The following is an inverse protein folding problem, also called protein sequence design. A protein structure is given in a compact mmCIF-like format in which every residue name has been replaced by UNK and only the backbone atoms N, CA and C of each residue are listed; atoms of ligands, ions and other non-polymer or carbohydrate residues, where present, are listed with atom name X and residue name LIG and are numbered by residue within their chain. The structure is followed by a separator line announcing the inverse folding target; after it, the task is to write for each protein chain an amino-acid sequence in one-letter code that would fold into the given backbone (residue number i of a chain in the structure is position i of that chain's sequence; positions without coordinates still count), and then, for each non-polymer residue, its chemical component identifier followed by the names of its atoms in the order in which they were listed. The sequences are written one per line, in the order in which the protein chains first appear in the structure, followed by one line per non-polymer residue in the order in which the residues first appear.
data_IF_185594631218
#
_entry.id   IF_185594631218
#
_cell.length_a   1.000
_cell.length_b   1.000
_cell.length_c   1.000
_cell.angle_alpha   90.00
_cell.angle_beta   90.00
_cell.angle_gamma   90.00
#
_symmetry.space_group_name_H-M   'P 1'
#
loop_
_entity.id
_entity.type
_entity.pdbx_description
1 polymer ?
#
# COMPACT_ATOMS: atom_id res chain seq x y z
N UNK A 1 -8.99 7.60 -3.62
CA UNK A 1 -9.29 6.75 -4.18
C UNK A 1 -10.76 5.32 -3.66
N UNK A 2 -11.12 4.79 -4.51
CA UNK A 2 -12.77 4.16 -4.62
C UNK A 2 -11.49 2.65 -3.75
N UNK A 3 -12.82 2.12 -2.83
CA UNK A 3 -11.85 1.01 -2.43
C UNK A 3 -12.18 -0.18 -3.87
N UNK A 4 -13.03 -0.23 -4.96
CA UNK A 4 -12.99 -1.22 -5.87
C UNK A 4 -11.23 -0.76 -6.72
N UNK A 5 -11.53 0.06 -6.94
CA UNK A 5 -9.81 0.88 -7.53
C UNK A 5 -8.80 0.17 -6.64
N UNK A 6 -8.69 0.45 -5.60
CA UNK A 6 -7.59 0.06 -4.31
C UNK A 6 -7.75 -1.82 -4.58
N UNK A 7 -8.92 -2.68 -4.75
CA UNK A 7 -8.91 -3.81 -4.28
C UNK A 7 -8.31 -4.80 -6.15
N UNK A 8 -8.67 -3.83 -6.70
CA UNK A 8 -8.24 -4.29 -8.46
C UNK A 8 -6.58 -4.09 -8.01
N UNK A 9 -5.70 -3.13 -8.02
CA UNK A 9 -4.50 -2.74 -7.73
C UNK A 9 -3.99 -4.06 -7.10
N UNK A 10 -4.64 -4.46 -6.00
CA UNK A 10 -3.77 -5.09 -4.55
C UNK A 10 -3.74 -6.42 -5.43
N UNK A 11 -4.99 -7.29 -6.22
CA UNK A 11 -4.88 -8.18 -7.03
C UNK A 11 -4.31 -8.04 -8.05
N UNK A 12 -4.09 -7.33 -8.88
CA UNK A 12 -3.67 -7.42 -10.34
C UNK A 12 -2.21 -7.53 -10.43
N UNK A 13 -1.75 -6.31 -9.31
CA UNK A 13 -0.43 -5.86 -9.19
C UNK A 13 0.24 -6.51 -8.04
N UNK A 14 -0.05 -6.91 -6.61
CA UNK A 14 0.66 -7.28 -5.72
C UNK A 14 0.51 -8.19 -5.16
N UNK A 15 -0.99 -9.47 -5.40
CA UNK A 15 -1.39 -10.55 -4.86
C UNK A 15 -0.64 -11.61 -6.07
N UNK A 16 -1.13 -10.90 -7.91
CA UNK A 16 -0.54 -11.87 -8.71
C UNK A 16 0.71 -12.52 -8.66
N UNK A 17 1.74 -11.00 -7.71
CA UNK A 17 3.32 -10.91 -8.29
C UNK A 17 3.76 -11.59 -7.13
N UNK A 18 3.21 -10.91 -5.99
CA UNK A 18 4.13 -12.06 -4.71
C UNK A 18 3.29 -13.55 -3.58
N UNK A 19 2.10 -13.60 -4.62
CA UNK A 19 1.36 -14.60 -3.73
C UNK A 19 0.15 -14.14 -2.89
N UNK A 20 -0.78 -14.50 -2.22
CA UNK A 20 -1.55 -14.25 -1.52
C UNK A 20 -0.93 -14.23 -0.18
N UNK A 21 -1.56 -13.07 0.78
CA UNK A 21 -1.05 -12.65 2.11
C UNK A 21 -1.68 -13.65 3.10
N UNK A 22 -1.12 -14.28 3.87
CA UNK A 22 -1.47 -14.56 5.33
C UNK A 22 -1.93 -13.70 5.91
N UNK A 23 -1.56 -12.34 6.27
CA UNK A 23 -1.46 -11.19 6.76
C UNK A 23 -1.24 -10.26 6.23
N UNK A 24 -2.31 -9.15 6.16
CA UNK A 24 -2.07 -7.92 5.79
C UNK A 24 -2.13 -6.82 7.23
N UNK A 25 -1.51 -5.87 7.04
CA UNK A 25 -0.84 -4.47 7.52
C UNK A 25 -1.93 -3.50 7.20
N UNK A 26 -2.83 -2.82 7.68
CA UNK A 26 -3.43 -1.35 7.32
C UNK A 26 -3.68 -0.63 7.97
N UNK A 27 -3.36 0.78 7.68
CA UNK A 27 -4.03 1.69 8.59
C UNK A 27 -5.39 1.71 8.81
N UNK A 28 -5.94 2.61 8.99
CA UNK A 28 -7.26 2.98 9.71
C UNK A 28 -8.02 3.49 8.86
N UNK A 29 -7.42 3.87 6.91
CA UNK A 29 -8.44 4.40 6.35
C UNK A 29 -9.56 3.60 5.97
N UNK A 30 -10.62 4.38 5.68
CA UNK A 30 -11.66 3.69 5.46
C UNK A 30 -12.23 2.80 3.90
N UNK A 31 -11.23 2.88 3.14
CA UNK A 31 -11.15 2.17 2.06
C UNK A 31 -10.81 0.77 2.52
N UNK A 32 -9.88 0.28 3.59
CA UNK A 32 -9.44 -1.11 4.23
C UNK A 32 -10.23 -1.80 5.12
N UNK A 33 -11.17 -0.85 5.54
CA UNK A 33 -12.41 -1.08 6.47
C UNK A 33 -13.76 -0.64 5.70
N UNK A 34 -13.89 -0.97 4.34
CA UNK A 34 -15.10 -1.13 3.54
C UNK A 34 -15.72 -2.14 3.46
N UNK A 35 -16.88 -2.47 3.70
CA UNK A 35 -17.21 -3.73 3.53
C UNK A 35 -16.91 -4.88 2.32
N UNK A 36 -16.42 -4.42 1.03
CA UNK A 36 -15.95 -4.51 -0.02
C UNK A 36 -14.42 -5.64 0.25
N UNK A 37 -13.55 -4.56 0.99
CA UNK A 37 -12.39 -5.07 1.72
C UNK A 37 -12.38 -6.25 2.39
N UNK A 38 -13.85 -6.08 3.59
CA UNK A 38 -14.15 -7.54 4.58
C UNK A 38 -14.81 -8.50 3.51
N UNK A 39 -15.36 -8.56 2.55
CA UNK A 39 -15.18 -9.81 1.89
C UNK A 39 -14.10 -10.22 1.09
N UNK A 40 -13.17 -9.54 0.93
CA UNK A 40 -12.14 -9.98 0.05
C UNK A 40 -11.29 -10.29 1.31
N UNK A 41 -10.91 -10.21 2.41
CA UNK A 41 -9.85 -10.65 3.62
C UNK A 41 -10.48 -12.24 3.72
N UNK A 42 -12.00 -12.06 3.80
CA UNK A 42 -12.49 -12.71 4.03
C UNK A 42 -12.38 -14.56 2.99
N UNK A 43 -12.27 -14.06 1.71
CA UNK A 43 -12.83 -14.67 0.13
C UNK A 43 -11.09 -15.69 0.42
N UNK A 44 -10.04 -14.82 0.65
CA UNK A 44 -8.45 -15.06 0.67
C UNK A 44 -8.28 -15.78 1.76
N UNK A 45 -8.82 -15.64 2.92
CA UNK A 45 -8.63 -16.36 3.99
C UNK A 45 -7.41 -15.32 4.82
N UNK A 46 -7.28 -13.86 4.63
CA UNK A 46 -6.31 -12.90 4.91
C UNK A 46 -6.80 -12.24 6.57
N UNK A 47 -5.74 -12.76 7.04
CA UNK A 47 -5.92 -11.81 8.46
C UNK A 47 -5.20 -10.33 8.36
N UNK A 48 -6.54 -9.51 8.30
CA UNK A 48 -6.50 -8.38 8.88
C UNK A 48 -6.02 -7.69 10.09
N UNK A 49 -4.79 -7.16 10.40
CA UNK A 49 -4.34 -6.65 11.39
C UNK A 49 -4.13 -5.16 11.04
N UNK A 50 -4.55 -4.13 12.48
CA UNK A 50 -4.47 -2.65 12.74
C UNK A 50 -3.39 -2.57 12.86
N UNK A 51 -2.64 -1.59 12.42
CA UNK A 51 -1.41 -0.50 12.94
C UNK A 51 -2.26 -0.06 14.40
N UNK A 52 -2.24 -0.48 15.64
CA UNK A 52 -2.40 0.29 16.87
C UNK A 52 -2.44 1.99 16.72
N UNK A 53 -3.71 2.39 16.66
CA UNK A 53 -3.83 4.22 16.23
C UNK A 53 -2.92 4.72 17.65
N UNK A 54 -2.17 5.92 17.10
CA UNK A 54 -1.31 5.96 17.96
C UNK A 54 0.36 5.16 18.34
N UNK A 55 0.79 4.31 17.57
CA UNK A 55 1.60 3.53 17.84
C UNK A 55 2.61 4.20 17.22
N UNK A 56 3.69 5.13 17.03
CA UNK A 56 5.06 5.77 16.31
C UNK A 56 6.03 4.59 16.07
N UNK A 57 6.01 3.24 16.65
CA UNK A 57 7.56 3.11 16.24
C UNK A 57 7.23 1.76 14.96
N UNK A 58 5.78 1.67 15.14
CA UNK A 58 5.24 0.36 14.10
C UNK A 58 4.78 1.10 12.98
N UNK A 59 3.92 2.47 12.80
CA UNK A 59 3.77 3.10 11.59
C UNK A 59 5.20 4.28 11.47
N UNK A 60 6.21 3.84 12.29
CA UNK A 60 7.49 4.61 11.85
C UNK A 60 8.12 3.91 11.17
N UNK A 61 8.84 3.02 10.36
CA UNK A 61 9.04 1.90 9.69
C UNK A 61 8.16 2.55 8.38
N UNK A 62 6.77 2.30 8.27
CA UNK A 62 6.17 2.60 7.11
C UNK A 62 6.41 4.09 6.77
N UNK A 63 6.66 4.98 7.67
CA UNK A 63 6.84 6.47 7.42
C UNK A 63 7.96 6.91 7.09
N UNK A 64 9.21 6.08 7.90
CA UNK A 64 10.21 6.02 6.87
C UNK A 64 10.49 5.84 5.86
N UNK A 65 10.22 4.69 5.31
CA UNK A 65 10.45 4.10 4.05
C UNK A 65 9.16 4.96 3.03
N UNK A 66 8.15 5.90 3.72
CA UNK A 66 7.24 6.61 2.79
C UNK A 66 7.96 8.05 1.99
N UNK A 67 8.80 8.22 3.59
CA UNK A 67 9.37 9.60 3.54
C UNK A 67 10.61 9.10 2.45
N UNK A 68 11.61 8.11 2.47
CA UNK A 68 12.89 7.55 1.52
C UNK A 68 12.06 7.74 0.10
N UNK A 69 11.08 6.62 0.16
CA UNK A 69 10.27 7.06 -1.60
C UNK A 69 10.71 8.39 -1.94
N UNK A 70 9.24 8.95 -1.43
CA UNK A 70 8.95 10.96 -1.34
C UNK A 70 10.54 11.38 -1.96
N UNK A 71 11.60 11.63 -0.98
CA UNK A 71 12.58 11.95 -1.37
C UNK A 71 13.70 11.09 -2.50
N UNK A 72 13.71 10.10 -2.25
CA UNK A 72 14.08 9.55 -3.98
C UNK A 72 13.86 10.37 -5.30
N UNK A 73 12.12 10.09 -5.52
CA UNK A 73 11.62 10.02 -6.05
C UNK A 73 11.27 12.07 -6.32
N UNK A 74 11.56 12.85 -5.47
CA UNK A 74 11.24 13.95 -5.43
C UNK A 74 13.17 14.33 -6.28
N UNK A 75 14.31 13.60 -5.78
CA UNK A 75 15.52 13.67 -6.52
C UNK A 75 15.39 13.54 -7.96
N UNK A 76 14.91 11.80 -7.91
CA UNK A 76 14.50 11.88 -9.64
C UNK A 76 13.98 12.50 -10.05
N UNK A 77 13.02 13.47 -9.92
CA UNK A 77 12.19 14.05 -10.79
C UNK A 77 11.82 15.26 -10.89
N UNK A 78 13.55 16.11 -10.64
CA UNK A 78 13.89 17.31 -9.66
C UNK A 78 14.23 18.16 -11.45
N UNK A 79 14.10 17.46 -12.42
CA UNK A 79 14.37 18.23 -13.97
C UNK A 79 13.01 18.53 -14.42
N UNK A 80 12.10 17.28 -14.29
CA UNK A 80 10.50 17.30 -14.77
C UNK A 80 9.28 16.79 -13.35
N UNK A 81 9.10 17.37 -12.51
CA UNK A 81 8.35 16.72 -11.52
C UNK A 81 6.91 16.40 -11.67
N UNK A 82 6.44 16.46 -13.05
CA UNK A 82 5.36 15.96 -13.72
C UNK A 82 5.81 14.21 -14.23
N UNK A 83 6.67 13.52 -14.43
CA UNK A 83 7.21 12.44 -14.87
C UNK A 83 7.80 11.47 -13.80
N UNK A 84 7.09 12.27 -12.34
CA UNK A 84 7.46 11.20 -11.54
C UNK A 84 7.06 9.92 -11.48
N UNK A 85 5.99 9.46 -12.32
CA UNK A 85 5.77 7.79 -12.30
C UNK A 85 6.23 7.38 -13.10
N UNK A 86 7.52 7.67 -14.48
CA UNK A 86 8.61 7.08 -14.83
C UNK A 86 9.27 6.29 -14.21
N UNK A 87 10.14 7.16 -13.16
CA UNK A 87 10.76 7.03 -11.89
C UNK A 87 10.02 5.95 -11.28
N UNK A 88 9.10 4.91 -11.32
CA UNK A 88 8.74 3.98 -9.84
C UNK A 88 9.03 2.99 -10.48
N UNK A 89 9.37 2.12 -12.05
CA UNK A 89 9.56 0.84 -12.58
C UNK A 89 11.09 0.32 -11.54
N UNK A 90 11.13 0.39 -9.98
CA UNK A 90 11.91 -0.64 -9.67
C UNK A 90 11.45 -1.97 -10.22
N UNK A 91 12.21 -2.39 -10.80
CA UNK A 91 12.27 -3.90 -11.29
C UNK A 91 12.68 -4.97 -9.43
N UNK A 92 11.29 -5.08 -9.34
CA UNK A 92 11.73 -6.44 -8.14
C UNK A 92 11.69 -7.75 -9.04
#
# INVERSE_FOLDING_TARGET
MEAVTTANDLVDHVFSRMGMPEEIVTDQGRTFDSQLFKELYWLFKIQKLRTTPYRPQANGQFKRMNRTLLTTLSIASADDPFQWNQNLQLRV
#
